data_IF_767850228527
#
_entry.id   IF_767850228527
#
_cell.length_a   1.000
_cell.length_b   1.000
_cell.length_c   1.000
_cell.angle_alpha   90.00
_cell.angle_beta   90.00
_cell.angle_gamma   90.00
#
_symmetry.space_group_name_H-M   'P 1'
#
loop_
_entity.id
_entity.type
_entity.pdbx_description
1 polymer ?
#
# COMPACT_ATOMS: atom_id res chain seq x y z
N UNK A 1 -7.86 -6.47 -14.83
CA UNK A 1 -6.75 -7.99 -14.90
C UNK A 1 -6.51 -8.48 -13.05
N UNK A 2 -7.32 -8.42 -12.23
CA UNK A 2 -6.56 -8.33 -11.06
C UNK A 2 -7.43 -9.10 -10.48
N UNK A 3 -8.53 -10.57 -10.88
CA UNK A 3 -9.06 -11.04 -10.49
C UNK A 3 -8.39 -12.80 -10.53
N UNK A 4 -7.72 -13.18 -11.10
CA UNK A 4 -6.58 -13.96 -11.06
C UNK A 4 -5.66 -14.31 -9.74
N UNK A 5 -5.50 -13.46 -9.37
CA UNK A 5 -4.45 -13.68 -8.33
C UNK A 5 -4.56 -13.93 -6.74
N UNK A 6 -6.34 -13.14 -6.92
CA UNK A 6 -6.66 -13.48 -5.47
C UNK A 6 -7.27 -14.69 -5.35
N UNK A 7 -7.56 -15.38 -6.43
CA UNK A 7 -7.86 -16.58 -6.35
C UNK A 7 -6.65 -17.88 -5.70
N UNK A 8 -5.30 -17.51 -6.19
CA UNK A 8 -4.10 -18.24 -5.97
C UNK A 8 -3.94 -18.12 -4.82
N UNK A 9 -3.70 -16.72 -3.83
CA UNK A 9 -3.28 -16.79 -2.83
C UNK A 9 -4.32 -17.77 -1.72
N UNK A 10 -5.59 -17.90 -1.97
CA UNK A 10 -6.54 -18.44 -1.13
C UNK A 10 -6.00 -19.99 -1.46
N UNK A 11 -5.72 -20.83 -2.89
CA UNK A 11 -5.78 -21.99 -2.76
C UNK A 11 -4.02 -22.65 -1.98
N UNK A 12 -3.29 -21.40 -1.83
CA UNK A 12 -2.22 -21.88 -1.08
C UNK A 12 -2.52 -22.26 0.58
N UNK A 13 -3.49 -21.74 1.08
CA UNK A 13 -3.42 -21.79 2.41
C UNK A 13 -4.23 -23.32 2.77
N UNK A 14 -2.87 -23.97 3.77
CA UNK A 14 -3.57 -25.85 3.89
C UNK A 14 -4.22 -25.66 4.72
N UNK A 15 -5.28 -24.57 5.29
CA UNK A 15 -5.52 -24.69 6.49
C UNK A 15 -7.07 -24.42 6.25
N UNK A 16 -7.77 -25.92 6.41
CA UNK A 16 -9.40 -26.27 6.15
C UNK A 16 -9.78 -25.43 7.20
N UNK A 17 -10.82 -24.69 6.88
CA UNK A 17 -11.94 -23.73 7.27
C UNK A 17 -13.27 -24.36 7.61
N UNK A 18 -13.19 -24.84 8.53
CA UNK A 18 -14.77 -25.29 9.23
C UNK A 18 -15.63 -24.20 9.19
N UNK A 19 -16.61 -24.14 8.65
CA UNK A 19 -17.63 -23.13 8.60
C UNK A 19 -18.55 -23.07 9.82
N UNK A 20 -18.29 -21.99 10.80
CA UNK A 20 -19.15 -22.03 11.59
C UNK A 20 -19.94 -22.44 11.64
N UNK A 21 -21.37 -23.02 12.29
CA UNK A 21 -22.59 -22.94 12.42
C UNK A 21 -23.27 -21.58 12.24
N UNK A 22 -23.03 -21.05 13.17
CA UNK A 22 -23.54 -19.76 13.20
C UNK A 22 -22.27 -18.87 12.90
N UNK A 23 -22.97 -17.46 12.61
CA UNK A 23 -22.31 -16.22 12.76
C UNK A 23 -22.94 -15.61 13.51
N UNK A 24 -22.35 -15.35 14.47
CA UNK A 24 -22.77 -14.12 15.82
C UNK A 24 -22.70 -13.07 14.89
N UNK A 25 -23.99 -12.50 15.18
CA UNK A 25 -24.27 -10.92 15.03
C UNK A 25 -23.27 -9.92 15.72
N UNK A 26 -22.74 -9.25 14.67
CA UNK A 26 -21.52 -8.30 15.23
C UNK A 26 -22.13 -7.21 16.56
N UNK A 27 -21.45 -6.87 17.42
CA UNK A 27 -21.77 -5.91 18.56
C UNK A 27 -22.25 -4.41 17.78
N UNK A 28 -23.25 -3.81 17.98
CA UNK A 28 -23.93 -2.41 17.39
C UNK A 28 -22.48 -1.46 17.45
N UNK A 29 -21.39 -1.83 18.00
CA UNK A 29 -20.61 -0.65 18.30
C UNK A 29 -19.60 -0.62 17.13
N UNK A 30 -19.70 -2.01 16.27
CA UNK A 30 -18.39 -2.04 15.16
C UNK A 30 -19.56 -1.71 14.07
N UNK A 31 -19.49 -0.48 13.50
CA UNK A 31 -20.08 0.26 12.61
C UNK A 31 -19.04 1.25 11.77
N UNK A 32 -19.08 0.64 10.71
CA UNK A 32 -17.98 1.75 9.55
C UNK A 32 -18.81 2.81 9.12
N UNK A 33 -18.35 4.45 9.49
CA UNK A 33 -19.17 5.23 7.95
C UNK A 33 -19.22 4.95 7.06
N UNK A 34 -19.87 5.05 6.68
CA UNK A 34 -20.23 5.03 5.20
C UNK A 34 -20.24 6.98 4.56
N UNK A 35 -18.41 6.47 3.67
CA UNK A 35 -18.23 7.58 3.27
C UNK A 35 -18.90 7.90 1.77
N UNK A 36 -18.91 9.06 1.65
CA UNK A 36 -19.38 9.06 -0.37
C UNK A 36 -18.61 8.48 -0.86
N UNK A 37 -19.33 7.27 -1.72
CA UNK A 37 -19.12 6.50 -2.74
C UNK A 37 -18.31 7.11 -3.90
N UNK A 38 -18.52 8.46 -4.52
CA UNK A 38 -18.27 9.40 -5.39
C UNK A 38 -16.96 9.83 -5.11
N UNK A 39 -16.71 9.97 -3.71
CA UNK A 39 -15.27 10.57 -3.52
C UNK A 39 -14.12 9.15 -3.26
N UNK A 40 -14.76 8.05 -3.11
CA UNK A 40 -13.62 6.92 -2.81
C UNK A 40 -13.19 6.47 -4.32
N UNK A 41 -14.70 6.44 -5.10
CA UNK A 41 -14.34 6.20 -6.90
C UNK A 41 -13.02 7.31 -7.28
N UNK A 42 -13.37 8.69 -6.85
CA UNK A 42 -12.34 9.82 -7.43
C UNK A 42 -11.09 9.43 -7.06
N UNK A 43 -10.93 8.82 -6.01
CA UNK A 43 -9.81 8.85 -5.13
C UNK A 43 -8.79 7.83 -6.39
N UNK A 44 -9.78 6.29 -6.33
CA UNK A 44 -9.22 5.07 -6.70
C UNK A 44 -9.04 5.34 -8.36
N UNK A 45 -9.81 6.07 -9.03
CA UNK A 45 -9.35 6.74 -10.60
C UNK A 45 -8.19 7.61 -10.58
N UNK A 46 -8.19 8.11 -9.69
CA UNK A 46 -6.46 8.77 -9.56
C UNK A 46 -5.59 8.19 -9.59
N UNK A 47 -5.55 7.04 -8.50
CA UNK A 47 -4.58 6.14 -8.14
C UNK A 47 -3.90 5.42 -9.40
N UNK A 48 -5.41 4.75 -10.36
CA UNK A 48 -5.17 3.72 -11.65
C UNK A 48 -4.82 4.89 -12.79
N UNK A 49 -4.71 6.30 -12.71
CA UNK A 49 -4.60 6.82 -13.78
C UNK A 49 -2.41 7.44 -13.70
N UNK A 50 -2.53 6.66 -12.19
CA UNK A 50 -0.76 7.42 -11.84
C UNK A 50 -0.06 5.94 -11.61
N UNK A 51 -0.61 4.72 -11.93
CA UNK A 51 -0.55 3.43 -11.36
C UNK A 51 0.12 3.53 -10.47
N UNK A 52 -0.73 4.01 -9.26
CA UNK A 52 0.06 4.06 -7.94
C UNK A 52 -0.51 2.98 -7.07
N UNK A 53 -0.42 2.31 -6.06
CA UNK A 53 -0.85 1.28 -5.38
C UNK A 53 -1.25 1.68 -4.00
N UNK A 54 -2.26 1.31 -3.34
CA UNK A 54 -2.30 1.71 -2.00
C UNK A 54 -2.80 0.17 -1.55
N UNK A 55 -2.17 -0.37 0.24
CA UNK A 55 -2.46 -0.92 1.25
C UNK A 55 -4.01 -1.27 1.17
N UNK A 56 -4.30 0.11 1.37
CA UNK A 56 -5.71 0.30 1.55
C UNK A 56 -6.60 -0.34 0.95
N UNK A 57 -6.34 -0.65 -0.71
CA UNK A 57 -6.86 -1.31 -1.92
C UNK A 57 -6.53 -2.91 -1.75
N UNK A 58 -5.20 -2.81 -1.63
CA UNK A 58 -4.36 -4.44 -2.07
C UNK A 58 -5.18 -5.08 -0.58
N UNK A 59 -5.23 -4.45 0.30
CA UNK A 59 -5.79 -5.58 1.80
C UNK A 59 -7.25 -5.46 2.17
N UNK A 60 -7.79 -5.12 0.88
CA UNK A 60 -9.37 -4.89 0.96
C UNK A 60 -9.81 -4.48 2.44
N UNK A 61 -9.48 -3.34 2.83
CA UNK A 61 -9.37 -2.17 4.18
C UNK A 61 -10.57 -1.83 4.60
N UNK A 62 -11.10 -2.49 5.66
CA UNK A 62 -13.21 -1.87 5.35
C UNK A 62 -12.70 -0.59 5.75
N UNK A 63 -11.61 0.49 6.20
CA UNK A 63 -11.50 1.25 6.85
C UNK A 63 -11.16 2.94 5.69
N UNK A 64 -10.66 2.31 4.51
CA UNK A 64 -10.68 2.63 3.36
C UNK A 64 -11.59 4.13 3.11
N UNK A 65 -12.48 3.95 2.94
CA UNK A 65 -13.58 5.20 2.86
C UNK A 65 -12.84 6.52 3.67
N UNK A 66 -13.20 6.22 4.80
CA UNK A 66 -12.95 6.62 6.28
C UNK A 66 -11.26 7.59 6.27
N UNK A 67 -10.49 7.02 5.80
CA UNK A 67 -9.37 7.10 5.84
C UNK A 67 -9.05 8.26 4.57
N UNK A 68 -9.26 7.88 3.77
CA UNK A 68 -9.37 8.51 2.70
C UNK A 68 -10.44 10.13 2.86
N UNK A 69 -11.20 9.81 3.38
CA UNK A 69 -12.03 11.22 3.38
C UNK A 69 -11.49 11.96 4.87
N UNK A 70 -10.64 11.50 5.60
CA UNK A 70 -9.92 12.07 6.71
C UNK A 70 -8.35 12.66 5.95
N UNK A 71 -8.22 12.63 4.97
CA UNK A 71 -6.81 13.23 4.45
C UNK A 71 -6.05 12.39 4.21
N UNK A 72 -5.94 11.02 4.86
CA UNK A 72 -5.04 9.81 5.17
C UNK A 72 -5.26 8.80 3.87
N UNK A 73 -3.96 8.91 3.74
CA UNK A 73 -3.37 7.28 2.49
C UNK A 73 -2.50 6.38 2.62
N UNK A 74 -2.28 5.07 2.53
CA UNK A 74 -1.44 4.57 2.95
C UNK A 74 -0.74 4.25 1.07
N UNK A 75 0.26 4.61 0.81
CA UNK A 75 0.95 4.09 -0.52
C UNK A 75 1.30 2.86 -0.38
N UNK A 76 1.82 2.70 -1.38
CA UNK A 76 2.92 0.85 -1.09
C UNK A 76 3.31 1.07 -2.55
N UNK A 77 4.35 1.37 -2.74
CA UNK A 77 5.92 2.12 -3.54
C UNK A 77 6.16 0.38 -3.99
N UNK A 78 7.11 0.44 -4.93
CA UNK A 78 7.64 -0.25 -6.20
C UNK A 78 6.74 -1.48 -6.80
N UNK A 79 5.35 -1.60 -6.94
CA UNK A 79 4.57 -1.90 -7.25
C UNK A 79 3.73 -2.94 -6.43
N UNK A 80 3.35 -4.12 -6.76
CA UNK A 80 2.05 -4.61 -6.25
C UNK A 80 2.54 -5.81 -6.36
N UNK A 81 3.57 -6.46 -5.93
CA UNK A 81 4.38 -7.97 -6.33
C UNK A 81 5.66 -7.79 -5.36
N UNK A 82 5.60 -8.59 -4.52
CA UNK A 82 6.52 -8.70 -3.07
C UNK A 82 7.46 -10.51 -3.07
N UNK A 83 8.32 -9.51 -3.33
CA UNK A 83 9.04 -11.13 -3.34
C UNK A 83 9.46 -12.05 -2.03
N UNK A 84 8.44 -11.64 -1.14
CA UNK A 84 8.51 -12.67 0.00
C UNK A 84 7.28 -12.74 -0.05
N UNK A 85 7.04 -14.06 0.57
CA UNK A 85 5.16 -14.70 0.82
C UNK A 85 5.06 -14.80 2.29
N UNK A 86 4.40 -13.70 2.93
CA UNK A 86 4.23 -13.73 4.53
C UNK A 86 2.90 -14.35 5.02
N UNK A 87 3.12 -15.42 5.52
CA UNK A 87 1.58 -15.88 5.74
C UNK A 87 0.19 -14.90 6.22
N UNK A 88 0.45 -13.75 6.79
CA UNK A 88 -0.27 -12.87 7.20
C UNK A 88 -1.14 -12.07 6.52
N UNK A 89 -0.06 -11.86 4.83
CA UNK A 89 -0.44 -10.37 3.98
C UNK A 89 -0.57 -11.12 2.60
N UNK A 90 -1.36 -10.25 2.43
CA UNK A 90 -2.93 -10.22 1.35
C UNK A 90 -2.07 -9.97 0.02
N UNK A 91 -0.83 -9.05 0.31
CA UNK A 91 -0.43 -8.17 -1.36
C UNK A 91 0.29 -9.69 -1.86
N UNK A 92 -0.14 -9.19 -3.24
CA UNK A 92 0.61 -10.24 -4.55
C UNK A 92 2.30 -10.74 -3.98
N UNK A 93 2.58 -11.42 -4.35
CA UNK A 93 4.15 -12.35 -4.26
C UNK A 93 4.35 -13.09 -5.93
N UNK A 94 5.56 -12.74 -5.95
CA UNK A 94 6.31 -13.47 -7.10
C UNK A 94 7.51 -12.56 -7.37
N UNK A 95 7.58 -12.66 -8.87
CA UNK A 95 9.02 -11.94 -9.89
C UNK A 95 8.55 -10.24 -9.74
N UNK A 96 9.06 -9.52 -9.47
CA UNK A 96 8.54 -7.93 -9.64
C UNK A 96 8.64 -7.49 -10.61
N UNK A 97 8.13 -6.81 -11.13
CA UNK A 97 8.20 -5.94 -12.29
C UNK A 97 9.93 -5.10 -12.39
N UNK A 98 9.73 -4.15 -13.43
CA UNK A 98 11.10 -3.27 -12.72
C UNK A 98 10.54 -1.88 -11.77
N UNK A 99 11.23 -1.33 -11.58
CA UNK A 99 11.12 0.02 -10.64
C UNK A 99 10.60 1.17 -11.70
N UNK A 100 9.43 1.72 -11.47
CA UNK A 100 9.09 2.37 -12.53
C UNK A 100 9.37 3.47 -12.10
N UNK A 101 10.40 4.68 -13.06
CA UNK A 101 11.08 5.48 -11.65
C UNK A 101 10.31 6.64 -11.98
N UNK A 102 8.97 7.01 -12.69
CA UNK A 102 7.92 7.81 -12.51
C UNK A 102 7.15 8.17 -11.17
N UNK A 103 7.48 6.96 -10.63
CA UNK A 103 6.60 6.23 -9.33
C UNK A 103 6.86 7.18 -7.99
N UNK A 104 7.99 7.97 -7.94
CA UNK A 104 8.29 9.06 -6.89
C UNK A 104 7.21 10.20 -7.63
N UNK A 105 7.44 10.77 -8.15
CA UNK A 105 7.08 11.96 -8.97
C UNK A 105 5.36 11.65 -8.82
N UNK A 106 4.80 10.90 -9.38
CA UNK A 106 3.64 10.45 -9.56
C UNK A 106 2.60 10.37 -8.09
N UNK A 107 3.38 9.24 -6.80
CA UNK A 107 3.48 9.96 -5.51
C UNK A 107 3.15 11.08 -5.13
N UNK A 108 4.10 11.83 -5.13
CA UNK A 108 4.18 13.14 -4.50
C UNK A 108 3.67 14.06 -4.95
N UNK A 109 3.11 14.16 -7.33
CA UNK A 109 1.61 14.85 -7.76
C UNK A 109 0.48 13.97 -6.88
N UNK A 110 0.27 13.13 -6.73
CA UNK A 110 -1.36 12.50 -6.39
C UNK A 110 -1.08 12.77 -4.79
N UNK A 111 -0.50 12.94 -3.77
CA UNK A 111 -0.61 13.42 -2.43
C UNK A 111 -0.88 14.94 -2.69
N UNK A 112 -0.68 15.76 -3.64
CA UNK A 112 -0.87 17.11 -3.34
C UNK A 112 -2.05 17.27 -3.82
N UNK A 113 -2.12 16.17 -4.93
CA UNK A 113 -4.03 16.50 -5.76
C UNK A 113 -4.97 15.81 -4.79
N UNK A 114 -4.53 14.98 -3.69
CA UNK A 114 -5.90 14.45 -2.95
C UNK A 114 -5.75 15.69 -1.63
N UNK A 115 -4.49 17.13 -1.65
CA UNK A 115 -4.54 17.22 -0.54
C UNK A 115 -4.52 16.85 0.95
N UNK A 116 -3.71 15.41 1.13
CA UNK A 116 -3.93 14.56 1.96
C UNK A 116 -2.89 15.73 3.06
N UNK A 117 -3.20 15.34 4.41
CA UNK A 117 -2.34 16.08 5.16
C UNK A 117 -1.69 15.04 6.46
N UNK A 118 -1.68 13.97 6.06
CA UNK A 118 -0.86 12.36 6.43
C UNK A 118 -0.90 11.44 5.41
N UNK A 119 0.19 10.88 5.45
CA UNK A 119 0.62 9.81 4.84
C UNK A 119 1.67 8.99 5.12
N UNK A 120 1.34 7.53 4.59
CA UNK A 120 2.38 6.49 5.11
C UNK A 120 3.03 5.85 3.57
N UNK A 121 4.11 5.90 4.13
CA UNK A 121 5.15 5.46 2.55
C UNK A 121 5.35 3.79 2.79
N UNK A 122 4.38 2.82 2.28
CA UNK A 122 5.19 1.96 2.85
C UNK A 122 6.25 0.93 1.38
N UNK A 123 5.81 -0.44 1.01
CA UNK A 123 6.60 -1.00 0.12
C UNK A 123 6.03 -2.39 -0.13
N UNK A 124 6.25 -2.89 -0.83
CA UNK A 124 6.77 -4.65 -1.30
C UNK A 124 8.27 -4.93 -0.95
N UNK A 125 8.45 -6.20 -0.34
CA UNK A 125 10.10 -6.25 -0.49
C UNK A 125 10.63 -6.51 -1.61
N UNK A 126 11.81 -6.22 -1.71
CA UNK A 126 11.90 -6.12 -3.17
C UNK A 126 13.67 -6.59 -2.81
N UNK A 127 13.89 -7.89 -2.43
CA UNK A 127 15.07 -8.71 -2.30
C UNK A 127 15.71 -8.87 -3.85
N UNK A 128 15.56 -8.61 -4.62
CA UNK A 128 15.90 -8.49 -6.26
C UNK A 128 16.48 -7.50 -6.53
N UNK A 129 16.74 -6.39 -5.44
CA UNK A 129 17.47 -5.34 -5.47
C UNK A 129 18.21 -5.13 -4.89
N UNK A 130 19.60 -4.15 -4.98
CA UNK A 130 21.19 -4.46 -4.00
C UNK A 130 20.43 -3.66 -3.06
N UNK A 131 19.95 -2.74 -2.99
CA UNK A 131 19.67 -1.58 -1.71
C UNK A 131 18.62 -2.13 -0.82
N UNK A 132 17.49 -3.22 -1.76
CA UNK A 132 16.24 -3.68 -1.21
C UNK A 132 15.15 -2.50 -1.15
N UNK A 133 15.57 -1.51 -2.05
CA UNK A 133 14.67 -0.58 -2.88
C UNK A 133 14.59 0.71 -1.62
N UNK A 134 16.04 0.95 -0.59
CA UNK A 134 15.86 1.72 0.26
C UNK A 134 16.04 3.30 -0.34
N UNK A 135 17.10 3.77 -1.66
CA UNK A 135 17.19 4.60 -2.86
C UNK A 135 15.67 5.25 -3.24
N UNK A 136 14.92 4.03 -3.04
CA UNK A 136 13.90 4.52 -4.00
C UNK A 136 12.62 5.19 -2.98
N UNK A 137 12.94 4.38 -1.59
CA UNK A 137 11.98 5.07 -0.69
C UNK A 137 12.68 7.00 -0.97
N UNK A 138 13.76 7.27 -0.43
CA UNK A 138 14.67 8.19 -0.42
C UNK A 138 13.89 8.95 -2.00
N UNK A 139 13.88 8.80 -2.73
CA UNK A 139 13.14 9.24 -4.16
C UNK A 139 12.00 10.03 -4.03
N UNK A 140 10.99 9.32 -3.34
CA UNK A 140 9.70 9.20 -2.82
C UNK A 140 9.59 10.32 -2.08
N UNK A 141 10.34 10.43 -0.79
CA UNK A 141 10.41 10.86 0.05
C UNK A 141 10.94 12.51 -0.28
N UNK A 142 11.75 12.66 -0.65
CA UNK A 142 12.15 13.75 -1.73
C UNK A 142 11.38 14.75 -2.45
N UNK A 143 10.64 14.36 -3.49
CA UNK A 143 9.42 14.44 -4.06
C UNK A 143 8.34 15.04 -3.74
N UNK A 144 7.99 13.43 -2.50
CA UNK A 144 6.29 14.58 -1.63
C UNK A 144 7.32 15.54 -0.86
N UNK A 145 8.16 15.72 -0.23
CA UNK A 145 8.20 17.19 0.31
C UNK A 145 8.94 18.22 0.19
N UNK A 146 9.20 17.67 -1.15
CA UNK A 146 9.12 19.49 -2.11
C UNK A 146 7.86 19.53 -2.75
N UNK A 147 6.75 18.75 -2.94
CA UNK A 147 5.44 19.37 -3.29
C UNK A 147 4.70 19.44 -2.66
N UNK A 148 4.40 18.34 -0.85
CA UNK A 148 3.83 18.66 -0.30
C UNK A 148 4.42 19.02 1.39
N UNK A 149 4.76 19.96 1.34
CA UNK A 149 6.12 20.41 2.74
C UNK A 149 4.96 20.33 3.97
N UNK A 150 3.77 20.76 4.38
CA UNK A 150 3.38 20.28 5.03
C UNK A 150 2.44 19.12 5.48
N UNK A 151 2.52 17.93 4.93
CA UNK A 151 1.69 16.86 4.72
C UNK A 151 3.10 15.92 5.82
N UNK A 152 2.44 15.54 6.95
CA UNK A 152 2.94 14.34 8.03
C UNK A 152 3.43 13.52 7.00
N UNK A 153 4.72 12.88 6.87
CA UNK A 153 4.78 11.40 6.08
C UNK A 153 5.18 10.34 7.67
N UNK A 154 4.95 9.33 7.66
CA UNK A 154 5.43 7.83 8.39
C UNK A 154 6.18 7.32 7.34
N UNK A 155 6.82 6.39 7.08
CA UNK A 155 7.51 5.43 6.49
C UNK A 155 7.24 4.26 7.10
N UNK A 156 6.64 3.26 6.95
CA UNK A 156 6.74 1.95 7.32
C UNK A 156 7.68 1.30 6.48
N UNK A 157 9.44 0.48 6.47
CA UNK A 157 10.75 -0.15 6.19
C UNK A 157 10.27 -1.12 5.99
N UNK A 158 10.69 -2.11 4.93
CA UNK A 158 11.24 -3.31 5.14
C UNK A 158 12.46 -3.43 5.96
N UNK A 159 12.79 -5.02 6.17
CA UNK A 159 13.89 -5.19 7.27
C UNK A 159 14.96 -5.08 6.19
N UNK A 160 14.96 -4.98 4.62
CA UNK A 160 15.59 -4.82 3.70
C UNK A 160 16.41 -5.98 3.39
N UNK A 161 16.04 -7.28 4.02
CA UNK A 161 16.99 -8.56 4.31
C UNK A 161 18.34 -8.22 4.69
N UNK A 162 18.59 -7.52 6.26
CA UNK A 162 19.93 -7.19 7.07
C UNK A 162 20.48 -6.43 6.49
N UNK A 163 20.08 -5.79 5.22
CA UNK A 163 21.44 -4.49 4.71
C UNK A 163 20.90 -2.92 5.49
N UNK A 164 20.50 -3.01 6.36
CA UNK A 164 19.90 -1.74 7.26
C UNK A 164 21.10 -0.75 7.21
N UNK A 165 21.85 -1.41 7.56
CA UNK A 165 23.11 -0.23 7.01
C UNK A 165 23.33 0.58 5.77
N UNK A 166 22.95 0.06 4.82
CA UNK A 166 22.95 0.69 3.22
C UNK A 166 21.73 1.35 3.25
N UNK A 167 20.40 1.05 4.03
CA UNK A 167 18.94 1.59 4.27
C UNK A 167 19.43 2.71 5.15
N UNK A 168 20.16 2.93 5.79
CA UNK A 168 20.25 3.66 7.01
C UNK A 168 21.41 4.87 6.33
N UNK A 169 21.72 4.68 5.51
CA UNK A 169 23.05 5.42 5.19
C UNK A 169 22.20 6.73 4.29
N UNK A 170 21.16 5.89 3.30
CA UNK A 170 20.48 6.51 2.14
C UNK A 170 19.23 7.45 2.95
N UNK A 171 18.46 6.96 3.94
CA UNK A 171 17.27 7.26 4.48
C UNK A 171 17.68 8.22 5.63
#
# INVERSE_FOLDING_TARGET
ASDGSKRQKVAGIPIKVIPTIETKKKPDWIRVKLSSPAEVARIKAKLREQKLYTVCEEAACPNLAQCFSDGTATFMIMGDICTRRCPFCDVGHGRPNELDKDEPRHTAETILGLELKYEVITSVDRDDLKDGGANHFVEVLNESRALSPNCLIEILVPDFRGRMDVALDLL
#
